data_IF_167259857064
#
_entry.id   IF_167259857064
#
_cell.length_a   1.000
_cell.length_b   1.000
_cell.length_c   1.000
_cell.angle_alpha   90.00
_cell.angle_beta   90.00
_cell.angle_gamma   90.00
#
_symmetry.space_group_name_H-M   'P 1'
#
loop_
_entity.id
_entity.type
_entity.pdbx_description
1 polymer ?
#
# COMPACT_ATOMS: atom_id res chain seq x y z
N UNK A 1 17.72 -1.45 10.80
CA UNK A 1 16.16 -1.74 11.24
C UNK A 1 15.43 -2.17 10.37
N UNK A 2 14.76 -3.33 10.30
CA UNK A 2 13.53 -3.61 9.67
C UNK A 2 12.46 -2.88 9.49
N UNK A 3 11.88 -2.83 7.91
CA UNK A 3 10.72 -2.48 7.34
C UNK A 3 9.63 -3.24 6.66
N UNK A 4 8.44 -3.82 7.40
CA UNK A 4 7.60 -4.46 6.54
C UNK A 4 6.76 -3.18 6.26
N UNK A 5 6.54 -3.43 4.78
CA UNK A 5 5.86 -2.86 3.97
C UNK A 5 4.54 -3.38 3.82
N UNK A 6 3.42 -3.75 3.67
CA UNK A 6 2.15 -4.73 3.26
C UNK A 6 0.87 -3.94 3.15
N UNK A 7 0.51 -5.10 2.06
CA UNK A 7 -0.47 -4.19 1.59
C UNK A 7 -1.76 -4.93 2.07
N UNK A 8 -3.21 -4.01 2.36
CA UNK A 8 -4.21 -4.16 3.16
C UNK A 8 -5.07 -5.70 2.51
N UNK A 9 -5.73 -6.54 3.11
CA UNK A 9 -6.73 -7.75 2.68
C UNK A 9 -7.09 -7.40 1.50
N UNK A 10 -8.09 -8.38 1.09
CA UNK A 10 -9.27 -8.59 -0.06
C UNK A 10 -9.98 -8.21 0.46
N UNK A 11 -10.69 -6.77 -0.88
CA UNK A 11 -12.42 -6.17 -0.86
C UNK A 11 -12.79 -6.45 -1.86
N UNK A 12 -14.19 -6.10 -1.86
CA UNK A 12 -14.87 -6.49 -3.13
C UNK A 12 -14.66 -5.74 -4.39
N UNK A 13 -14.31 -4.88 -4.06
CA UNK A 13 -13.67 -3.69 -5.20
C UNK A 13 -12.82 -4.44 -6.19
N UNK A 14 -11.59 -4.94 -5.15
CA UNK A 14 -10.45 -6.09 -5.59
C UNK A 14 -10.92 -7.33 -6.93
N UNK A 15 -11.94 -7.39 -6.06
CA UNK A 15 -12.59 -9.12 -6.96
C UNK A 15 -13.25 -8.21 -8.02
N UNK A 16 -13.66 -7.35 -8.40
CA UNK A 16 -14.52 -6.62 -9.61
C UNK A 16 -13.58 -6.05 -10.02
N UNK A 17 -12.43 -5.92 -9.71
CA UNK A 17 -11.42 -4.78 -10.25
C UNK A 17 -11.48 -3.36 -10.31
N UNK A 18 -11.82 -2.84 -9.81
CA UNK A 18 -12.30 -1.39 -9.69
C UNK A 18 -11.41 -0.12 -8.55
N UNK A 19 -11.29 0.80 -9.55
CA UNK A 19 -10.51 2.01 -8.75
C UNK A 19 -10.77 1.86 -7.30
N UNK A 20 -10.70 1.53 -6.27
CA UNK A 20 -11.25 1.92 -4.94
C UNK A 20 -10.57 3.54 -4.30
N UNK A 21 -9.12 3.68 -4.93
CA UNK A 21 -8.61 4.58 -4.12
C UNK A 21 -8.85 5.34 -2.55
N UNK A 22 -9.40 6.71 -2.50
CA UNK A 22 -9.46 7.28 -1.33
C UNK A 22 -11.21 6.76 -0.61
N UNK A 23 -12.41 6.31 -1.55
CA UNK A 23 -13.24 5.35 -0.85
C UNK A 23 -13.03 4.50 0.44
N UNK A 24 -13.84 4.64 1.16
CA UNK A 24 -13.50 3.96 2.49
C UNK A 24 -14.25 2.28 2.69
N UNK A 25 -13.88 1.38 1.64
CA UNK A 25 -14.29 0.11 1.25
C UNK A 25 -14.16 -0.66 3.00
N UNK A 26 -14.42 -1.95 3.27
CA UNK A 26 -14.33 -2.71 4.21
C UNK A 26 -13.60 -3.64 2.97
N UNK A 27 -12.97 -4.84 4.23
CA UNK A 27 -12.47 -6.55 3.18
C UNK A 27 -13.69 -6.82 3.23
N UNK A 28 -13.72 -7.71 2.26
CA UNK A 28 -14.98 -8.89 1.64
C UNK A 28 -14.74 -9.85 3.07
N UNK A 29 -15.85 -10.55 3.17
CA UNK A 29 -15.88 -11.68 3.80
C UNK A 29 -14.66 -12.86 3.20
N UNK A 30 -14.73 -13.13 2.10
CA UNK A 30 -13.17 -13.78 1.76
C UNK A 30 -12.01 -13.32 1.89
N UNK A 31 -12.16 -12.27 1.89
CA UNK A 31 -10.52 -11.45 2.19
C UNK A 31 -10.36 -11.27 4.03
N UNK A 32 -11.31 -11.38 4.82
CA UNK A 32 -11.58 -11.30 6.20
C UNK A 32 -10.90 -13.06 6.28
N UNK A 33 -11.65 -13.75 5.80
CA UNK A 33 -11.26 -15.23 6.05
C UNK A 33 -10.14 -16.01 5.51
N UNK A 34 -9.78 -15.32 4.75
CA UNK A 34 -8.38 -16.08 4.35
C UNK A 34 -6.57 -15.10 5.04
N UNK A 35 -7.37 -14.12 6.03
CA UNK A 35 -6.34 -13.57 6.52
C UNK A 35 -5.72 -14.44 7.76
N UNK A 36 -3.87 -14.33 7.82
CA UNK A 36 -3.86 -15.26 9.29
C UNK A 36 -3.01 -14.12 10.06
N UNK A 37 -2.86 -14.45 11.12
CA UNK A 37 -2.18 -13.77 12.24
C UNK A 37 -0.41 -13.56 11.68
N UNK A 38 -0.41 -12.70 11.77
CA UNK A 38 1.78 -12.85 11.51
C UNK A 38 2.28 -13.60 12.58
N UNK A 39 3.44 -13.65 12.33
CA UNK A 39 4.55 -14.62 13.04
C UNK A 39 5.29 -14.00 14.00
N UNK A 40 5.21 -12.22 14.07
CA UNK A 40 5.56 -11.73 15.17
C UNK A 40 5.09 -10.67 15.25
N UNK A 41 5.29 -10.24 16.76
CA UNK A 41 4.18 -9.15 17.06
C UNK A 41 4.64 -8.09 17.43
N UNK A 42 4.66 -6.56 16.22
CA UNK A 42 4.72 -5.32 16.42
C UNK A 42 4.30 -4.62 17.81
N UNK A 43 4.97 -3.60 18.69
CA UNK A 43 4.19 -2.78 19.59
C UNK A 43 3.18 -1.94 18.19
N UNK A 44 3.63 -1.27 17.77
CA UNK A 44 3.05 -0.67 16.77
C UNK A 44 3.06 -0.74 15.56
N UNK A 45 1.99 -0.34 14.38
CA UNK A 45 1.82 -0.62 12.93
C UNK A 45 0.81 0.99 12.94
N UNK A 46 1.66 1.24 11.70
CA UNK A 46 1.57 2.67 10.63
C UNK A 46 0.30 2.02 9.65
N UNK A 47 -1.19 2.46 9.86
CA UNK A 47 -2.39 2.22 8.67
C UNK A 47 -2.45 3.83 8.18
N UNK A 48 -3.69 3.45 6.93
CA UNK A 48 -4.27 4.85 6.92
C UNK A 48 -6.08 4.55 7.60
N UNK A 49 -6.12 6.00 7.44
CA UNK A 49 -7.64 5.89 7.72
C UNK A 49 -8.82 5.04 7.21
N UNK A 50 -8.47 4.83 5.94
CA UNK A 50 -9.54 3.62 5.41
C UNK A 50 -9.52 1.90 6.21
N UNK A 51 -10.58 1.63 6.46
CA UNK A 51 -11.00 0.68 6.85
C UNK A 51 -10.48 -0.54 6.61
N UNK A 52 -9.91 -0.84 5.48
CA UNK A 52 -9.50 -2.27 4.74
C UNK A 52 -8.20 -2.02 5.60
N UNK A 53 -7.24 -1.05 5.75
CA UNK A 53 -5.73 -1.41 6.31
C UNK A 53 -5.95 -1.18 7.88
N UNK A 54 -7.12 -1.08 8.37
CA UNK A 54 -7.38 -1.31 9.84
C UNK A 54 -7.38 -2.74 10.03
N UNK A 55 -8.74 -2.80 9.33
CA UNK A 55 -9.39 -4.64 9.71
C UNK A 55 -8.07 -5.31 9.36
N UNK A 56 -7.25 -5.51 8.35
CA UNK A 56 -5.87 -6.12 8.06
C UNK A 56 -5.22 -6.33 9.30
N UNK A 57 -4.76 -4.87 9.90
CA UNK A 57 -3.73 -4.31 11.24
C UNK A 57 -4.68 -5.46 12.62
N UNK A 58 -5.88 -5.49 12.63
CA UNK A 58 -6.71 -5.90 13.52
C UNK A 58 -6.45 -7.97 13.33
N UNK A 59 -6.52 -8.06 12.56
CA UNK A 59 -6.06 -9.62 12.04
C UNK A 59 -4.50 -10.02 12.03
N UNK A 60 -4.18 -9.59 11.22
CA UNK A 60 -2.29 -9.87 11.38
C UNK A 60 -1.73 -9.27 12.58
N UNK A 61 -2.33 -8.24 13.68
CA UNK A 61 -1.50 -8.11 14.72
C UNK A 61 -2.44 -7.14 15.83
N UNK A 62 -3.31 -8.43 16.18
CA UNK A 62 -4.24 -7.67 17.36
C UNK A 62 -3.69 -6.90 18.56
N UNK A 63 -2.88 -7.44 19.22
CA UNK A 63 -2.02 -6.60 20.22
C UNK A 63 -1.74 -5.66 20.16
N UNK A 64 -1.25 -4.79 18.97
CA UNK A 64 -0.80 -4.02 18.00
C UNK A 64 -1.23 -2.26 18.51
N UNK A 65 -0.82 -1.46 19.29
CA UNK A 65 -1.31 -0.08 19.02
C UNK A 65 -1.07 -0.18 17.24
N UNK A 66 -2.59 1.07 16.72
CA UNK A 66 -2.85 1.56 15.00
C UNK A 66 -2.48 3.05 15.30
N UNK A 67 -1.31 3.41 14.37
CA UNK A 67 -1.70 4.77 14.30
C UNK A 67 -1.60 5.40 13.19
N UNK A 68 -2.40 6.37 12.70
CA UNK A 68 -3.17 6.52 11.16
C UNK A 68 -1.68 7.52 10.64
N UNK A 69 -1.46 7.20 9.46
CA UNK A 69 -0.53 7.61 8.76
C UNK A 69 -1.01 8.15 7.47
N UNK A 70 -2.04 8.94 7.01
CA UNK A 70 -3.07 9.39 5.94
C UNK A 70 -2.10 9.70 4.79
N UNK A 71 -0.65 10.38 4.90
CA UNK A 71 0.18 10.54 3.77
C UNK A 71 0.57 9.11 3.08
N UNK A 72 0.20 8.55 3.59
CA UNK A 72 0.15 6.88 3.02
C UNK A 72 -1.22 6.64 1.98
N UNK A 73 -2.00 7.05 2.41
CA UNK A 73 -3.67 6.75 1.40
C UNK A 73 -3.29 5.86 0.07
N UNK A 74 -4.01 4.99 -0.67
CA UNK A 74 -3.73 5.36 -1.93
C UNK A 74 -4.54 6.67 -2.68
N UNK A 75 -3.94 6.36 -4.09
CA UNK A 75 -3.90 7.59 -4.78
C UNK A 75 -5.41 7.59 -4.82
N UNK A 76 -5.98 9.11 -5.25
CA UNK A 76 -7.26 9.83 -5.24
C UNK A 76 -7.64 9.77 -6.81
N UNK A 77 -8.16 8.59 -7.61
CA UNK A 77 -8.90 8.64 -8.26
C UNK A 77 -9.76 9.13 -8.77
N UNK A 78 -10.23 10.20 -8.12
CA UNK A 78 -11.35 11.06 -8.25
C UNK A 78 -12.86 10.18 -8.50
N UNK A 79 -13.10 11.11 -9.69
CA UNK A 79 -14.47 9.70 -10.74
C UNK A 79 -14.39 8.96 -10.81
N UNK A 80 -13.26 8.22 -11.40
CA UNK A 80 -13.41 6.94 -11.54
C UNK A 80 -13.16 5.83 -10.23
N UNK A 81 -13.38 5.96 -9.06
CA UNK A 81 -13.52 5.54 -8.08
C UNK A 81 -14.63 4.42 -8.07
N UNK A 82 -14.29 3.73 -7.52
CA UNK A 82 -15.37 2.59 -7.56
C UNK A 82 -16.38 2.07 -9.01
N UNK A 83 -15.74 2.50 -10.00
CA UNK A 83 -15.43 1.79 -11.28
C UNK A 83 -14.63 1.13 -11.71
N UNK A 84 -15.00 0.02 -12.66
CA UNK A 84 -13.92 -0.70 -13.14
C UNK A 84 -13.87 -0.22 -14.68
N UNK A 85 -12.79 -0.34 -15.38
CA UNK A 85 -11.92 -0.57 -16.59
C UNK A 85 -12.72 -0.73 -18.11
N UNK A 86 -13.78 -1.65 -17.89
CA UNK A 86 -15.20 -2.15 -18.60
C UNK A 86 -16.40 -0.52 -18.83
N UNK A 87 -16.71 -0.23 -17.48
CA UNK A 87 -17.57 0.47 -17.47
C UNK A 87 -16.63 1.85 -17.85
N UNK A 88 -16.09 2.21 -18.06
CA UNK A 88 -15.84 3.11 -18.32
C UNK A 88 -14.98 3.06 -19.75
N UNK A 89 -14.90 2.15 -20.77
CA UNK A 89 -13.95 2.07 -21.69
C UNK A 89 -14.70 3.06 -23.29
N UNK A 90 -15.92 3.40 -23.12
CA UNK A 90 -16.47 4.21 -23.45
C UNK A 90 -16.43 6.06 -22.98
N UNK A 91 -15.83 6.06 -21.75
CA UNK A 91 -15.90 7.54 -21.20
C UNK A 91 -15.13 8.17 -21.57
N UNK A 92 -14.63 9.51 -22.26
CA UNK A 92 -13.89 9.89 -22.90
C UNK A 92 -12.70 10.52 -21.93
N UNK A 93 -13.15 10.91 -20.41
CA UNK A 93 -12.22 11.34 -19.37
C UNK A 93 -11.39 10.42 -19.44
N UNK A 94 -11.68 8.89 -19.16
CA UNK A 94 -11.04 7.69 -18.75
C UNK A 94 -9.67 7.17 -20.51
N UNK A 95 -10.58 7.84 -20.92
CA UNK A 95 -9.85 7.10 -21.99
C UNK A 95 -8.68 8.08 -22.31
N UNK A 96 -8.78 9.16 -21.99
CA UNK A 96 -7.71 10.38 -22.16
C UNK A 96 -6.39 10.59 -20.95
N UNK A 97 -7.01 9.61 -19.93
CA UNK A 97 -6.41 8.86 -18.83
C UNK A 97 -5.37 7.81 -19.37
N UNK A 98 -5.71 7.34 -19.50
CA UNK A 98 -4.96 5.77 -20.13
C UNK A 98 -4.13 6.20 -21.41
N UNK A 99 -5.18 7.02 -22.23
CA UNK A 99 -3.48 7.44 -23.12
C UNK A 99 -2.67 8.18 -22.87
N UNK A 100 -2.52 8.88 -21.57
CA UNK A 100 -1.09 9.24 -21.52
C UNK A 100 -0.49 8.05 -20.66
N UNK A 101 -0.78 6.95 -20.46
CA UNK A 101 0.02 5.92 -19.86
C UNK A 101 -0.71 5.70 -18.44
N UNK A 102 -1.26 7.08 -18.14
CA UNK A 102 -1.84 7.14 -16.32
C UNK A 102 -1.39 7.71 -15.85
N UNK A 103 -0.36 8.24 -16.67
CA UNK A 103 0.41 9.65 -15.78
C UNK A 103 0.01 10.89 -15.40
N UNK A 104 -0.87 10.97 -15.91
CA UNK A 104 -1.94 12.42 -16.11
C UNK A 104 -2.56 12.42 -14.80
N UNK A 105 -3.16 13.61 -14.79
CA UNK A 105 -4.03 13.75 -13.53
C UNK A 105 -6.11 13.11 -13.81
N UNK A 106 -6.18 12.77 -12.57
CA UNK A 106 -7.38 12.00 -12.52
C UNK A 106 -8.30 13.17 -12.46
N UNK A 107 -9.49 13.10 -13.59
CA UNK A 107 -10.74 14.35 -12.76
C UNK A 107 -10.96 14.40 -11.45
N UNK A 108 -11.12 15.07 -11.02
CA UNK A 108 -11.42 15.55 -9.86
C UNK A 108 -10.54 14.78 -8.54
N UNK A 109 -9.08 13.97 -9.12
CA UNK A 109 -8.46 13.52 -8.03
C UNK A 109 -6.88 13.88 -8.56
N UNK A 110 -5.78 12.84 -7.96
CA UNK A 110 -4.38 12.95 -8.10
C UNK A 110 -4.16 12.89 -9.56
N UNK A 111 -2.88 13.65 -9.89
CA UNK A 111 -1.61 12.81 -10.89
C UNK A 111 -0.75 12.26 -10.19
N UNK A 112 0.11 10.67 -11.22
CA UNK A 112 0.68 9.84 -10.39
C UNK A 112 1.89 10.40 -9.62
N UNK A 113 2.13 11.41 -10.17
CA UNK A 113 3.21 12.64 -9.88
C UNK A 113 3.00 13.08 -8.99
N UNK A 114 2.05 13.62 -8.29
CA UNK A 114 1.44 14.02 -6.89
C UNK A 114 1.05 13.16 -5.45
N UNK A 115 0.60 11.94 -6.46
CA UNK A 115 0.59 10.51 -5.44
C UNK A 115 1.74 10.01 -4.87
N UNK A 116 3.49 9.99 -6.00
CA UNK A 116 4.33 9.56 -5.53
C UNK A 116 5.04 10.45 -4.60
N UNK A 117 4.91 11.79 -4.85
CA UNK A 117 5.60 12.74 -4.24
C UNK A 117 4.79 12.83 -2.53
N UNK A 118 3.85 12.44 -2.90
CA UNK A 118 2.50 12.62 -1.25
C UNK A 118 3.29 11.48 -0.53
N UNK A 119 3.39 10.33 -1.34
CA UNK A 119 3.60 8.76 -0.82
C UNK A 119 5.04 8.82 -0.35
N UNK A 120 6.43 9.10 -1.03
CA UNK A 120 7.27 9.11 -1.03
C UNK A 120 7.60 10.24 0.19
N UNK A 121 7.10 11.59 0.47
CA UNK A 121 7.47 12.12 1.42
C UNK A 121 7.11 11.74 3.05
N UNK A 122 5.55 11.27 3.06
CA UNK A 122 5.20 10.79 4.08
C UNK A 122 5.81 9.69 4.83
N UNK A 123 6.30 8.48 3.80
CA UNK A 123 7.02 7.25 3.52
C UNK A 123 8.60 7.49 4.38
N UNK A 124 9.36 8.39 3.86
CA UNK A 124 10.86 8.91 4.28
C UNK A 124 10.48 9.61 5.33
N UNK A 125 9.43 10.51 6.05
CA UNK A 125 9.48 10.63 7.21
C UNK A 125 9.25 9.71 8.70
N UNK A 126 8.12 8.73 8.05
CA UNK A 126 8.21 7.46 8.80
C UNK A 126 9.58 7.01 9.14
N UNK A 127 10.32 6.60 8.10
CA UNK A 127 11.10 6.02 8.56
C UNK A 127 12.20 6.83 9.16
N UNK A 128 12.36 8.09 8.95
CA UNK A 128 13.42 8.69 9.08
C UNK A 128 12.83 8.69 11.03
N UNK A 129 11.79 9.36 12.00
CA UNK A 129 11.44 9.24 12.89
C UNK A 129 11.39 7.97 13.32
N UNK A 130 11.15 6.31 12.76
CA UNK A 130 11.26 5.16 13.61
C UNK A 130 12.92 5.09 13.23
N UNK A 131 13.85 5.54 12.64
CA UNK A 131 15.39 5.05 12.78
C UNK A 131 15.66 5.96 14.40
N UNK A 132 15.38 7.59 14.21
CA UNK A 132 15.53 8.36 15.41
C UNK A 132 14.89 7.73 16.94
N UNK A 133 14.07 7.18 16.37
CA UNK A 133 14.00 6.82 18.14
C UNK A 133 14.30 5.17 18.30
N UNK A 134 15.18 5.22 17.35
CA UNK A 134 16.01 3.76 17.79
C UNK A 134 14.94 2.46 17.77
N UNK A 135 13.79 2.68 17.34
CA UNK A 135 13.19 1.23 16.56
C UNK A 135 13.51 0.42 15.87
N UNK A 136 13.63 -0.91 16.57
CA UNK A 136 14.05 -2.05 16.07
C UNK A 136 13.19 -2.40 14.39
N UNK A 137 11.98 -2.14 13.99
CA UNK A 137 11.15 -2.23 13.15
C UNK A 137 10.29 -1.58 13.03
N UNK A 138 9.65 -1.24 11.60
CA UNK A 138 8.79 -0.53 11.48
C UNK A 138 7.35 -1.21 10.16
N UNK A 139 6.09 -0.60 10.82
CA UNK A 139 5.35 -1.99 10.17
C UNK A 139 4.19 -0.76 9.43
N UNK A 140 4.06 -1.14 8.41
CA UNK A 140 3.05 -0.51 7.67
C UNK A 140 2.38 -1.10 6.69
N UNK A 141 0.54 -0.75 6.95
CA UNK A 141 -0.08 -1.89 5.98
C UNK A 141 -0.80 -0.73 5.53
N UNK A 142 -0.86 -0.63 4.39
CA UNK A 142 -0.99 0.68 3.02
C UNK A 142 -1.95 -0.25 2.04
N UNK A 143 -1.29 0.22 0.58
CA UNK A 143 -2.00 0.25 -0.08
C UNK A 143 -1.21 -0.36 -1.79
N UNK A 144 -1.73 -1.37 -2.43
CA UNK A 144 -1.16 -1.18 -3.93
C UNK A 144 -0.33 -0.38 -4.47
N UNK A 145 -0.60 1.10 -4.53
CA UNK A 145 0.12 2.38 -5.03
C UNK A 145 0.81 2.67 -4.49
N UNK A 146 0.85 2.88 -2.36
CA UNK A 146 1.63 3.04 -2.09
C UNK A 146 3.22 2.15 -2.10
N UNK A 147 2.73 0.98 -2.60
CA UNK A 147 4.42 -0.22 -1.97
C UNK A 147 4.62 0.56 -3.66
N UNK A 148 3.99 0.55 -5.07
CA UNK A 148 4.50 0.77 -6.19
C UNK A 148 5.66 2.30 -5.85
N UNK A 149 5.07 3.18 -5.24
CA UNK A 149 5.66 4.38 -5.55
C UNK A 149 6.40 4.67 -4.26
N UNK A 150 6.30 4.12 -3.30
CA UNK A 150 7.54 4.04 -2.09
C UNK A 150 9.24 3.13 -2.54
N UNK A 151 8.45 1.66 -3.44
CA UNK A 151 9.93 0.78 -3.26
C UNK A 151 10.44 1.15 -5.09
N UNK A 152 9.25 1.78 -6.16
CA UNK A 152 10.06 2.41 -6.88
C UNK A 152 11.14 3.72 -6.61
N UNK A 153 11.27 4.68 -6.27
CA UNK A 153 11.95 5.39 -5.42
C UNK A 153 13.24 5.14 -4.52
N UNK A 154 12.85 3.64 -3.58
CA UNK A 154 13.60 3.69 -2.49
C UNK A 154 14.47 2.40 -2.24
N UNK A 155 13.23 1.20 -3.31
CA UNK A 155 14.23 -0.16 -3.07
C UNK A 155 15.14 -0.28 -4.20
N UNK A 156 16.43 -1.41 -3.20
CA UNK A 156 17.25 -1.97 -4.01
C UNK A 156 17.33 -3.51 -4.31
N UNK A 157 17.46 -4.32 -5.44
CA UNK A 157 17.67 -3.85 -6.55
C UNK A 157 16.16 -2.71 -7.35
N UNK A 158 16.55 -1.56 -8.06
CA UNK A 158 15.55 -1.02 -8.91
C UNK A 158 14.96 -1.49 -9.83
N UNK A 159 13.50 -1.15 -9.52
CA UNK A 159 12.70 -2.11 -10.56
C UNK A 159 11.58 -0.83 -11.21
N UNK A 160 10.73 -1.24 -12.31
CA UNK A 160 9.80 0.13 -12.62
C UNK A 160 8.55 -0.17 -11.68
N UNK A 161 7.78 1.19 -11.73
CA UNK A 161 6.96 1.15 -10.62
C UNK A 161 5.51 0.24 -10.35
N UNK A 162 4.98 -0.08 -11.67
CA UNK A 162 3.91 -1.61 -11.52
C UNK A 162 4.63 -3.07 -11.15
N UNK A 163 6.04 -3.31 -11.10
CA UNK A 163 6.78 -4.52 -10.64
C UNK A 163 6.53 -4.98 -9.21
N UNK A 164 6.40 -3.21 -8.33
CA UNK A 164 6.30 -3.47 -7.05
C UNK A 164 4.88 -3.41 -6.43
N UNK A 165 3.69 -3.97 -6.88
CA UNK A 165 2.22 -4.13 -6.19
C UNK A 165 2.36 -5.79 -5.52
N UNK A 166 2.19 -6.25 -4.76
CA UNK A 166 2.17 -7.48 -3.56
C UNK A 166 0.54 -7.45 -3.70
N UNK A 167 0.38 -8.97 -4.05
CA UNK A 167 -1.53 -9.75 -3.56
C UNK A 167 -1.68 -8.73 -2.41
N UNK A 168 -2.98 -8.88 -1.99
CA UNK A 168 -3.76 -8.83 -1.09
C UNK A 168 -3.50 -9.06 0.29
N UNK A 169 -2.74 -8.76 1.27
CA UNK A 169 -2.53 -8.84 2.73
C UNK A 169 -0.54 -9.35 2.56
N UNK A 170 -0.41 -9.36 1.14
CA UNK A 170 1.40 -9.37 0.87
C UNK A 170 2.80 -8.15 0.57
N UNK A 171 3.12 -7.99 0.81
CA UNK A 171 4.34 -7.29 0.72
C UNK A 171 5.84 -7.34 1.28
N UNK A 172 6.95 -6.13 1.28
CA UNK A 172 7.88 -6.48 0.96
C UNK A 172 8.78 -5.92 2.52
N UNK A 173 9.72 -6.64 3.08
CA UNK A 173 10.34 -6.64 3.98
C UNK A 173 11.69 -6.23 3.45
N UNK A 174 12.05 -4.96 4.19
CA UNK A 174 13.13 -4.28 3.61
C UNK A 174 13.74 -3.58 4.94
N UNK A 175 15.34 -3.62 4.46
CA UNK A 175 16.38 -3.22 5.52
C UNK A 175 16.60 -1.42 5.21
N UNK A 176 16.68 -1.11 6.51
CA UNK A 176 16.87 0.28 6.01
C UNK A 176 18.93 0.73 6.32
N UNK A 177 19.75 -0.37 6.54
CA UNK A 177 21.08 0.00 6.55
C UNK A 177 21.90 1.44 5.95
N UNK A 178 20.84 0.91 4.74
CA UNK A 178 21.72 2.27 3.87
C UNK A 178 20.89 3.60 3.83
N UNK A 179 19.73 3.47 4.41
CA UNK A 179 18.81 4.57 4.63
C UNK A 179 19.65 6.45 4.78
N UNK A 180 20.33 6.40 6.11
CA UNK A 180 20.63 7.84 6.60
C UNK A 180 21.37 8.27 5.54
N UNK A 181 22.83 7.14 5.01
CA UNK A 181 23.47 7.90 3.87
C UNK A 181 23.22 7.92 2.51
N UNK A 182 21.97 7.17 1.64
CA UNK A 182 21.66 7.08 0.78
C UNK A 182 20.38 7.07 0.25
N UNK A 183 19.25 6.92 1.17
CA UNK A 183 17.77 6.92 1.07
C UNK A 183 17.67 5.97 0.46
N UNK A 184 18.27 4.56 0.73
CA UNK A 184 18.30 3.12 0.11
C UNK A 184 17.62 2.17 1.13
N UNK A 185 16.49 1.13 0.34
CA UNK A 185 16.21 0.01 0.98
C UNK A 185 16.40 -1.01 0.19
N UNK A 186 17.51 -2.08 0.81
CA UNK A 186 17.21 -3.10 0.35
C UNK A 186 16.30 -4.26 0.67
N UNK A 187 15.57 -4.73 -0.27
CA UNK A 187 14.87 -5.46 -0.23
C UNK A 187 15.18 -7.45 0.31
N UNK A 188 14.74 -7.45 1.40
CA UNK A 188 15.42 -8.81 1.76
C UNK A 188 14.50 -9.51 1.68
N UNK A 189 13.11 -10.37 1.58
CA UNK A 189 11.83 -10.94 1.32
C UNK A 189 10.91 -10.27 0.92
N UNK A 190 9.89 -10.79 0.16
CA UNK A 190 8.43 -10.82 -0.02
C UNK A 190 7.96 -11.55 1.42
N UNK A 191 6.76 -11.38 1.36
CA UNK A 191 6.17 -11.66 2.52
C UNK A 191 4.34 -11.88 2.20
N UNK A 192 3.28 -12.61 2.72
CA UNK A 192 2.14 -13.02 2.71
C UNK A 192 1.44 -13.50 4.22
N UNK A 193 0.33 -12.65 4.21
CA UNK A 193 -0.52 -13.09 5.59
C UNK A 193 -1.89 -13.75 5.31
N UNK A 194 -1.75 -14.73 4.38
CA UNK A 194 -2.82 -15.19 3.80
C UNK A 194 -3.09 -16.82 4.58
N UNK A 195 -3.98 -17.27 4.60
CA UNK A 195 -4.01 -19.00 4.70
C UNK A 195 -3.70 -19.50 3.39
N UNK A 196 -3.42 -20.61 3.47
CA UNK A 196 -3.09 -21.78 1.82
C UNK A 196 -4.35 -22.08 1.89
N UNK A 197 -4.83 -21.56 1.04
CA UNK A 197 -6.13 -22.32 0.73
C UNK A 197 -6.30 -24.27 0.31
N UNK A 198 -6.93 -24.90 0.96
CA UNK A 198 -7.44 -26.30 0.88
C UNK A 198 -7.23 -26.18 -0.80
N UNK A 199 -6.53 -27.13 -1.57
CA UNK A 199 -6.41 -27.43 -2.96
C UNK A 199 -8.12 -28.10 -3.03
#
# INVERSE_FOLDING_TARGET
MLIYLLRHGLTQENLEKRYQGRRDVPLCPQGLAQLRRADFAPKTVMITSLQRTRQTAEVLFPDAELVVADGLKEMDFGVFEGRNYREMEHDPQYRAWVETGCEGRCPGGESKAEFCQRVCTAFAALVDAALAAGEPQLVIIAHGGTQMAALERFAVPHKNYYSWCAPAAGGFVLDAADWVHQKKLRVVKTVQYTKELPC
#
